data_IF_814954358223
#
_entry.id   IF_814954358223
#
_cell.length_a   1.000
_cell.length_b   1.000
_cell.length_c   1.000
_cell.angle_alpha   90.00
_cell.angle_beta   90.00
_cell.angle_gamma   90.00
#
_symmetry.space_group_name_H-M   'P 1'
#
loop_
_entity.id
_entity.type
_entity.pdbx_description
1 polymer ?
#
# COMPACT_ATOMS: atom_id res chain seq x y z
N UNK A 1 -20.97 -22.47 13.85
CA UNK A 1 -19.78 -22.09 13.86
C UNK A 1 -19.46 -20.81 12.64
N UNK A 2 -18.36 -19.95 13.47
CA UNK A 2 -18.13 -18.64 13.38
C UNK A 2 -16.66 -19.12 11.96
N UNK A 3 -17.19 -18.56 10.78
CA UNK A 3 -16.51 -18.25 9.83
C UNK A 3 -15.54 -16.97 9.80
N UNK A 4 -14.46 -16.69 9.60
CA UNK A 4 -13.80 -15.59 8.64
C UNK A 4 -13.27 -15.72 7.46
N UNK A 5 -13.84 -13.97 6.90
CA UNK A 5 -13.19 -14.51 5.26
C UNK A 5 -13.04 -13.07 5.09
N UNK A 6 -11.78 -13.26 4.63
CA UNK A 6 -10.82 -12.15 4.61
C UNK A 6 -9.17 -11.80 3.53
N UNK A 7 -10.58 -11.57 2.76
CA UNK A 7 -9.67 -11.69 1.28
C UNK A 7 -9.14 -10.75 0.88
N UNK A 8 -8.13 -10.59 -0.37
CA UNK A 8 -8.20 -9.28 -0.95
C UNK A 8 -8.62 -9.07 -2.13
N UNK A 9 -9.01 -8.15 -2.93
CA UNK A 9 -9.61 -7.76 -4.22
C UNK A 9 -8.87 -8.68 -5.35
N UNK A 10 -9.68 -9.23 -6.13
CA UNK A 10 -9.88 -9.65 -8.09
C UNK A 10 -9.67 -8.08 -8.64
N UNK A 11 -8.34 -8.13 -8.82
CA UNK A 11 -7.84 -6.91 -9.58
C UNK A 11 -8.61 -6.35 -10.69
N UNK A 12 -8.93 -5.55 -11.31
CA UNK A 12 -9.99 -5.57 -12.74
C UNK A 12 -11.48 -6.05 -12.35
N UNK A 13 -11.98 -6.28 -11.15
CA UNK A 13 -13.01 -7.36 -11.15
C UNK A 13 -13.70 -6.73 -10.01
N UNK A 14 -13.58 -7.82 -8.80
CA UNK A 14 -14.48 -7.15 -7.67
C UNK A 14 -13.17 -6.89 -6.73
N UNK A 15 -13.92 -5.49 -5.96
CA UNK A 15 -12.82 -5.22 -4.34
C UNK A 15 -12.78 -5.91 -3.70
N UNK A 16 -12.22 -6.20 -2.51
CA UNK A 16 -12.25 -7.03 -1.44
C UNK A 16 -13.43 -7.12 -0.66
N UNK A 17 -14.32 -6.14 -0.49
CA UNK A 17 -15.75 -6.14 0.14
C UNK A 17 -16.76 -7.42 -1.06
N UNK A 18 -17.17 -6.50 -2.11
CA UNK A 18 -17.47 -7.92 -3.08
C UNK A 18 -17.17 -8.91 -2.78
N UNK A 19 -15.62 -9.82 -3.01
CA UNK A 19 -14.78 -10.44 -2.61
C UNK A 19 -15.87 -11.31 -1.27
N UNK A 20 -15.31 -10.36 -0.48
CA UNK A 20 -15.90 -10.99 0.98
C UNK A 20 -17.61 -11.20 0.75
N UNK A 21 -18.16 -10.40 0.19
CA UNK A 21 -19.55 -10.97 0.16
C UNK A 21 -20.29 -11.98 -0.79
N UNK A 22 -19.31 -12.01 -2.17
CA UNK A 22 -19.93 -13.13 -2.54
C UNK A 22 -19.67 -14.64 -2.14
N UNK A 23 -18.23 -14.31 -1.69
CA UNK A 23 -17.90 -16.28 -0.20
C UNK A 23 -18.85 -16.30 0.34
N UNK A 24 -19.44 -15.39 0.96
CA UNK A 24 -20.12 -15.04 2.20
C UNK A 24 -21.79 -15.59 1.59
N UNK A 25 -21.73 -14.77 0.82
CA UNK A 25 -23.46 -15.51 0.26
C UNK A 25 -23.18 -16.95 -0.74
N UNK A 26 -22.46 -17.30 -1.01
CA UNK A 26 -21.90 -19.24 -1.44
C UNK A 26 -22.52 -19.91 -0.29
N UNK A 27 -20.95 -19.34 0.78
CA UNK A 27 -21.48 -20.13 1.80
C UNK A 27 -22.62 -20.65 3.11
N UNK A 28 -23.14 -19.39 2.86
CA UNK A 28 -24.34 -18.82 3.72
C UNK A 28 -25.56 -19.85 3.01
N UNK A 29 -25.52 -20.15 1.72
CA UNK A 29 -26.44 -21.20 1.16
C UNK A 29 -26.27 -22.68 1.87
N UNK A 30 -25.15 -23.05 2.31
CA UNK A 30 -25.00 -24.37 3.03
C UNK A 30 -25.02 -24.38 4.49
N UNK A 31 -24.28 -23.18 5.11
CA UNK A 31 -24.05 -22.63 6.88
C UNK A 31 -25.34 -21.68 7.04
N UNK A 32 -26.68 -22.23 6.91
CA UNK A 32 -27.57 -20.85 7.26
C UNK A 32 -26.92 -20.68 8.58
N UNK A 33 -26.78 -21.12 9.98
CA UNK A 33 -26.73 -20.69 11.38
C UNK A 33 -25.61 -20.43 11.38
N UNK A 34 -24.56 -20.37 10.49
CA UNK A 34 -23.05 -19.81 10.76
C UNK A 34 -22.88 -18.02 10.96
N UNK A 35 -22.03 -17.97 11.77
CA UNK A 35 -21.79 -16.44 12.17
C UNK A 35 -20.32 -15.96 11.24
N UNK A 36 -21.17 -15.00 10.28
CA UNK A 36 -20.11 -14.82 9.12
C UNK A 36 -19.06 -13.31 9.69
N UNK A 37 -18.17 -13.37 9.87
CA UNK A 37 -17.57 -11.90 9.57
C UNK A 37 -16.50 -12.02 8.59
N UNK A 38 -16.72 -10.82 7.75
CA UNK A 38 -16.34 -10.36 6.60
C UNK A 38 -14.91 -8.94 6.79
N UNK A 39 -14.12 -9.06 6.62
CA UNK A 39 -13.06 -8.72 7.08
C UNK A 39 -12.00 -8.19 5.75
N UNK A 40 -12.80 -7.22 4.59
CA UNK A 40 -12.30 -7.06 3.72
C UNK A 40 -10.25 -6.67 3.69
N UNK A 41 -9.53 -7.17 2.84
CA UNK A 41 -7.86 -6.83 3.50
C UNK A 41 -7.03 -6.50 2.11
N UNK A 42 -6.07 -6.04 2.30
CA UNK A 42 -5.44 -5.77 1.16
C UNK A 42 -3.71 -5.90 1.55
N UNK A 43 -2.77 -5.80 0.76
CA UNK A 43 -1.27 -5.91 1.23
C UNK A 43 -0.66 -4.67 1.38
N UNK A 44 -0.96 -3.49 1.34
CA UNK A 44 -0.48 -2.28 1.46
C UNK A 44 -0.46 -1.24 0.01
N UNK A 45 -1.04 -2.01 -1.04
CA UNK A 45 -0.69 -1.56 -2.68
C UNK A 45 -1.92 -0.93 -2.68
N UNK A 46 -2.27 -0.79 -4.01
CA UNK A 46 -3.60 0.09 -4.86
C UNK A 46 -4.43 -1.16 -4.14
N UNK A 47 -5.83 0.17 -3.78
CA UNK A 47 -6.95 -0.28 -3.17
C UNK A 47 -6.92 -0.56 -1.51
N UNK A 48 -5.49 -0.40 -0.80
CA UNK A 48 -5.60 -0.70 0.56
C UNK A 48 -6.30 0.50 1.08
N UNK A 49 -6.63 1.34 0.89
CA UNK A 49 -7.47 2.91 1.44
C UNK A 49 -8.66 2.33 1.33
N UNK A 50 -9.22 1.86 0.11
CA UNK A 50 -10.54 1.30 0.37
C UNK A 50 -11.01 0.42 1.18
N UNK A 51 -9.93 -0.52 0.86
CA UNK A 51 -10.47 -2.07 2.22
C UNK A 51 -10.52 -1.77 2.98
N UNK A 52 -9.33 -0.86 3.90
CA UNK A 52 -9.40 -0.57 5.07
C UNK A 52 -10.76 0.82 5.97
N UNK A 53 -10.83 1.36 4.64
CA UNK A 53 -12.84 2.35 4.90
C UNK A 53 -14.02 1.19 5.17
N UNK A 54 -13.35 -0.04 3.79
CA UNK A 54 -14.55 -0.61 4.00
C UNK A 54 -15.00 -2.01 4.81
N UNK A 55 -13.62 -1.98 6.26
CA UNK A 55 -13.44 -2.96 7.23
C UNK A 55 -13.58 -2.31 7.94
N UNK A 56 -13.69 -0.99 8.36
CA UNK A 56 -13.84 -0.16 9.38
C UNK A 56 -14.96 0.68 9.52
N UNK A 57 -16.12 0.64 8.67
CA UNK A 57 -17.11 1.52 8.49
C UNK A 57 -16.45 3.14 8.49
N UNK A 58 -15.54 3.64 7.70
CA UNK A 58 -14.49 4.61 7.38
C UNK A 58 -15.34 5.78 6.05
N UNK A 59 -14.85 6.60 6.16
CA UNK A 59 -15.01 7.81 4.87
C UNK A 59 -13.69 7.62 4.15
N UNK A 60 -14.61 8.23 2.55
CA UNK A 60 -13.26 9.23 1.66
C UNK A 60 -13.40 10.46 2.06
N UNK A 61 -12.48 10.77 2.00
CA UNK A 61 -11.91 12.21 1.64
C UNK A 61 -11.62 13.19 0.69
N UNK A 62 -11.91 13.64 -0.44
CA UNK A 62 -11.44 14.14 -1.74
C UNK A 62 -10.98 15.85 -1.50
N UNK A 63 -9.64 15.55 -1.43
CA UNK A 63 -8.75 16.75 -1.81
C UNK A 63 -8.21 17.08 -3.09
N UNK A 64 -8.53 18.84 -3.48
CA UNK A 64 -7.90 19.19 -4.85
C UNK A 64 -6.24 19.28 -4.32
N UNK A 65 -5.37 18.65 -5.47
CA UNK A 65 -3.99 18.82 -4.56
C UNK A 65 -3.43 18.71 -6.23
N UNK A 66 -1.93 18.80 -5.58
CA UNK A 66 -0.80 18.80 -6.96
C UNK A 66 -0.34 17.72 -7.18
N UNK A 67 -0.72 17.25 -8.42
CA UNK A 67 -0.33 16.58 -8.82
C UNK A 67 1.07 16.26 -9.31
N UNK A 68 2.01 14.93 -9.83
CA UNK A 68 3.50 15.03 -10.09
C UNK A 68 4.23 15.83 -10.78
N UNK A 69 3.13 16.53 -12.26
CA UNK A 69 3.88 17.16 -12.82
C UNK A 69 3.31 19.16 -12.66
N UNK A 70 2.68 19.35 -11.34
CA UNK A 70 2.21 20.30 -10.86
C UNK A 70 0.74 21.04 -11.22
N UNK A 71 -0.06 20.22 -12.39
CA UNK A 71 -1.21 20.41 -12.35
C UNK A 71 -1.94 20.11 -11.13
N UNK A 72 -3.13 20.32 -10.72
CA UNK A 72 -3.94 19.98 -10.22
C UNK A 72 -5.18 19.28 -10.36
N UNK A 73 -5.02 17.85 -9.10
CA UNK A 73 -5.82 16.77 -9.37
C UNK A 73 -6.65 16.20 -8.39
N UNK A 74 -8.14 15.80 -8.42
CA UNK A 74 -8.61 15.05 -7.56
C UNK A 74 -7.71 13.83 -6.94
N UNK A 75 -7.58 14.12 -5.41
CA UNK A 75 -6.76 12.91 -4.33
C UNK A 75 -7.68 12.34 -3.87
N UNK A 76 -7.58 11.61 -3.10
CA UNK A 76 -8.67 11.01 -2.09
C UNK A 76 -7.67 10.62 -0.74
N UNK A 77 -8.28 10.31 0.56
CA UNK A 77 -7.47 9.48 1.73
C UNK A 77 -8.55 8.71 2.23
N UNK A 78 -8.54 8.18 3.10
CA UNK A 78 -9.05 7.09 4.51
C UNK A 78 -9.27 8.23 5.37
N UNK A 79 -10.49 8.06 5.75
CA UNK A 79 -10.30 8.30 7.40
C UNK A 79 -11.02 6.69 8.16
N UNK A 80 -11.02 5.94 8.97
CA UNK A 80 -10.94 4.93 9.66
C UNK A 80 -11.89 5.56 10.57
N UNK A 81 -13.06 4.37 10.74
CA UNK A 81 -14.13 4.45 11.60
C UNK A 81 -13.82 4.86 12.71
N UNK A 82 -12.51 4.86 13.66
CA UNK A 82 -12.05 5.46 14.86
C UNK A 82 -12.40 6.89 14.62
N UNK A 83 -12.05 7.12 13.38
CA UNK A 83 -12.07 8.99 13.23
C UNK A 83 -10.68 9.70 13.78
N UNK A 84 -9.82 8.77 13.77
CA UNK A 84 -8.56 9.48 14.35
C UNK A 84 -6.62 8.80 13.58
N UNK A 85 -6.95 7.87 12.74
CA UNK A 85 -6.76 7.22 11.71
C UNK A 85 -7.10 7.84 10.27
N UNK A 86 -5.73 8.44 9.46
CA UNK A 86 -5.75 8.63 8.39
C UNK A 86 -4.95 7.39 7.68
N UNK A 87 -5.65 6.94 6.12
CA UNK A 87 -5.03 6.34 5.36
C UNK A 87 -4.46 7.06 3.67
N UNK A 88 -3.54 7.24 3.27
CA UNK A 88 -2.77 7.80 2.42
C UNK A 88 -2.54 7.03 1.32
N UNK A 89 -3.03 6.83 0.47
CA UNK A 89 -1.88 5.82 -0.78
C UNK A 89 -0.96 7.41 -1.28
N UNK A 90 0.02 7.88 -1.37
CA UNK A 90 0.97 8.61 -1.92
C UNK A 90 0.43 8.78 -3.78
N UNK A 91 0.33 8.22 -4.32
CA UNK A 91 0.52 7.77 -5.75
C UNK A 91 -1.28 8.14 -6.31
N UNK A 92 -2.25 8.47 -5.04
CA UNK A 92 -3.23 9.87 -5.37
C UNK A 92 -3.19 11.23 -5.87
N UNK A 93 -2.23 11.36 -5.06
CA UNK A 93 -1.37 12.91 -5.40
C UNK A 93 0.23 12.77 -6.37
N UNK A 94 0.79 11.44 -6.02
CA UNK A 94 2.04 11.04 -6.68
C UNK A 94 2.60 10.47 -7.72
N UNK A 95 1.37 9.91 -8.32
CA UNK A 95 1.18 8.81 -8.87
C UNK A 95 1.62 8.73 -10.47
N UNK A 96 2.50 7.39 -10.66
CA UNK A 96 3.19 7.80 -11.96
C UNK A 96 1.80 6.96 -13.12
N UNK A 97 0.30 6.88 -12.82
CA UNK A 97 -0.43 7.11 -13.35
C UNK A 97 -0.94 7.99 -13.76
N UNK A 98 -0.57 9.39 -13.32
CA UNK A 98 -1.08 11.00 -13.21
C UNK A 98 -0.07 10.86 -14.76
N UNK A 99 0.93 10.92 -14.57
CA UNK A 99 1.63 11.04 -15.82
C UNK A 99 1.47 10.40 -17.03
N UNK A 100 0.90 10.91 -18.25
CA UNK A 100 1.29 10.49 -19.26
C UNK A 100 2.75 9.98 -19.66
N UNK A 101 2.45 8.84 -20.87
CA UNK A 101 4.03 8.07 -20.68
C UNK A 101 5.25 8.60 -20.87
N UNK A 102 5.24 9.53 -22.23
CA UNK A 102 5.48 10.73 -22.53
C UNK A 102 5.70 11.78 -22.29
N UNK A 103 5.53 12.04 -21.10
CA UNK A 103 5.59 13.40 -20.36
C UNK A 103 6.38 13.17 -18.87
N UNK A 104 6.75 11.36 -18.92
CA UNK A 104 7.74 10.85 -17.77
C UNK A 104 9.23 11.53 -17.72
N UNK A 105 9.30 11.70 -16.58
CA UNK A 105 10.97 12.61 -16.28
C UNK A 105 11.00 12.90 -14.55
N UNK A 106 11.47 11.83 -14.18
CA UNK A 106 11.77 11.98 -12.54
C UNK A 106 12.49 13.18 -11.79
N UNK A 107 12.73 13.92 -13.03
CA UNK A 107 13.52 14.93 -12.66
C UNK A 107 12.26 16.29 -12.19
N UNK A 108 11.25 16.17 -13.05
CA UNK A 108 10.77 17.33 -12.86
C UNK A 108 9.76 16.87 -12.31
N UNK A 109 9.33 16.00 -11.63
CA UNK A 109 7.74 15.25 -11.05
C UNK A 109 8.37 15.40 -9.22
N UNK A 110 7.12 16.02 -8.41
CA UNK A 110 7.27 16.22 -7.44
C UNK A 110 6.83 15.84 -6.19
N UNK A 111 6.65 15.25 -5.09
CA UNK A 111 5.72 15.05 -4.02
C UNK A 111 4.92 15.65 -3.57
N UNK A 112 4.89 17.30 -4.02
CA UNK A 112 4.26 18.37 -3.50
C UNK A 112 2.80 17.63 -2.79
N UNK A 113 1.82 17.39 -3.93
CA UNK A 113 0.68 16.84 -3.21
C UNK A 113 0.20 15.70 -2.75
N UNK A 114 1.13 15.12 -1.91
CA UNK A 114 1.05 14.17 -0.96
C UNK A 114 1.26 14.63 0.47
N UNK A 115 2.38 16.05 0.45
CA UNK A 115 2.11 16.73 1.07
C UNK A 115 0.95 17.03 1.99
N UNK A 116 0.02 17.75 0.73
CA UNK A 116 -1.03 18.66 0.83
C UNK A 116 -2.36 17.64 1.39
N UNK A 117 -2.12 15.92 0.90
CA UNK A 117 -2.98 15.30 1.90
C UNK A 117 -2.77 15.02 2.98
N UNK A 118 -1.98 15.06 3.29
CA UNK A 118 -1.02 14.84 5.17
C UNK A 118 -1.61 16.34 5.80
N UNK A 119 -1.23 17.18 5.26
CA UNK A 119 -1.79 18.57 5.61
C UNK A 119 -3.47 18.80 5.71
N UNK A 120 -3.87 17.99 4.74
CA UNK A 120 -5.63 18.02 5.10
C UNK A 120 -5.77 17.01 6.46
N UNK A 121 -4.99 15.95 6.45
CA UNK A 121 -5.87 15.04 7.56
C UNK A 121 -5.20 15.42 8.92
N UNK A 122 -4.15 16.17 8.91
CA UNK A 122 -4.11 17.18 10.46
C UNK A 122 -4.68 18.31 10.45
N UNK A 123 -4.98 19.07 9.75
CA UNK A 123 -6.72 19.91 9.36
C UNK A 123 -7.95 19.49 10.20
N UNK A 124 -8.16 18.20 9.66
CA UNK A 124 -9.15 17.21 10.39
C UNK A 124 -9.07 16.67 12.15
N UNK A 125 -7.57 17.11 12.34
CA UNK A 125 -7.84 16.62 14.00
C UNK A 125 -6.57 14.97 13.82
N UNK A 126 -6.51 14.37 12.85
CA UNK A 126 -6.08 13.11 12.49
C UNK A 126 -4.95 13.28 13.62
N UNK A 127 -4.67 11.92 14.26
CA UNK A 127 -3.43 11.63 15.16
C UNK A 127 -2.53 10.75 14.55
N UNK A 128 -3.08 9.74 13.49
CA UNK A 128 -2.40 8.43 13.16
C UNK A 128 -2.69 8.72 11.49
N UNK A 129 -1.49 8.74 11.20
CA UNK A 129 -1.15 8.40 9.84
C UNK A 129 -0.59 6.93 9.20
N UNK A 130 -1.39 6.32 8.00
CA UNK A 130 -1.18 5.19 7.55
C UNK A 130 -0.72 5.89 6.12
N UNK A 131 0.75 6.15 6.06
CA UNK A 131 1.17 6.16 4.74
C UNK A 131 1.01 4.69 3.59
N UNK A 132 1.08 4.60 2.59
CA UNK A 132 1.06 3.67 1.64
C UNK A 132 2.08 4.13 0.56
N UNK A 133 3.46 4.03 0.31
CA UNK A 133 4.19 4.13 -1.04
C UNK A 133 4.24 3.57 -2.36
N UNK A 134 3.76 2.79 -2.51
CA UNK A 134 3.10 2.41 -3.72
C UNK A 134 2.83 3.33 -5.32
N UNK A 135 3.18 2.88 -7.04
CA UNK A 135 2.80 3.89 -6.98
C UNK A 135 3.63 4.65 -7.81
N UNK A 136 4.57 5.42 -7.29
CA UNK A 136 5.23 6.88 -7.08
C UNK A 136 5.66 7.16 -8.66
N UNK A 137 5.67 8.39 -8.99
CA UNK A 137 5.82 8.68 -10.13
C UNK A 137 7.15 10.00 -9.91
N UNK A 138 7.74 9.90 -8.85
CA UNK A 138 8.70 10.90 -8.08
C UNK A 138 9.87 10.23 -7.71
N UNK A 139 11.13 11.02 -8.19
CA UNK A 139 12.49 10.53 -7.96
C UNK A 139 13.21 12.01 -6.66
N UNK A 140 12.24 12.50 -6.06
CA UNK A 140 12.43 13.87 -5.46
C UNK A 140 12.91 13.81 -3.91
N UNK A 141 13.34 12.44 -3.45
CA UNK A 141 13.21 12.50 -1.99
C UNK A 141 12.38 12.65 -1.33
N UNK A 142 11.20 12.36 -1.37
CA UNK A 142 10.37 12.73 -0.73
C UNK A 142 9.99 14.84 -0.39
N UNK A 143 11.36 15.61 -0.61
CA UNK A 143 11.18 17.04 -0.84
C UNK A 143 10.04 17.87 -1.16
N UNK A 144 9.40 17.01 -1.98
CA UNK A 144 8.13 18.08 -1.97
C UNK A 144 6.61 17.85 -1.40
N UNK A 145 6.69 16.77 -0.66
CA UNK A 145 6.02 16.33 0.13
C UNK A 145 6.35 17.48 1.80
N UNK A 146 7.46 17.41 1.88
CA UNK A 146 8.35 17.59 3.48
C UNK A 146 8.16 19.29 2.56
N UNK A 147 8.39 19.99 1.36
CA UNK A 147 8.10 21.41 1.04
C UNK A 147 6.64 21.64 1.57
N UNK A 148 5.61 20.88 1.30
CA UNK A 148 4.17 21.39 1.85
C UNK A 148 4.00 21.01 3.40
N UNK A 149 4.85 20.25 3.93
CA UNK A 149 5.11 20.63 5.44
C UNK A 149 5.57 21.90 6.15
N UNK A 150 6.19 22.41 5.07
CA UNK A 150 6.88 23.29 5.82
C UNK A 150 8.41 23.43 5.55
N UNK A 151 8.96 22.34 5.35
CA UNK A 151 10.72 22.24 5.29
C UNK A 151 10.80 22.85 3.93
N UNK A 152 11.96 23.82 4.11
CA UNK A 152 12.72 24.47 3.13
C UNK A 152 14.23 24.02 3.15
N UNK A 153 14.10 23.68 1.45
CA UNK A 153 15.33 23.23 0.75
C UNK A 153 15.93 24.45 -0.39
N UNK A 154 17.45 25.09 0.59
CA UNK A 154 17.61 26.18 0.04
C UNK A 154 19.13 25.74 -0.64
N UNK A 155 19.32 26.86 -2.06
CA UNK A 155 20.57 26.56 -2.43
C UNK A 155 22.14 27.16 -2.21
N UNK A 156 22.62 27.55 -2.62
CA UNK A 156 23.94 28.17 -1.99
C UNK A 156 24.20 29.25 -1.54
N UNK A 157 23.24 30.53 -2.49
CA UNK A 157 22.43 31.61 -1.92
C UNK A 157 21.11 31.77 -1.13
N UNK A 158 20.93 30.50 -0.32
CA UNK A 158 19.80 30.77 0.37
C UNK A 158 18.67 30.77 -0.38
N UNK A 159 18.35 30.94 -1.40
CA UNK A 159 17.28 30.81 -2.48
C UNK A 159 16.24 29.53 -2.15
N UNK A 160 14.90 29.23 -2.31
CA UNK A 160 14.64 28.02 -2.03
C UNK A 160 14.73 27.66 -3.46
N UNK A 161 14.94 26.09 -3.47
CA UNK A 161 15.23 25.29 -4.96
C UNK A 161 13.47 24.59 -5.40
N UNK A 162 13.68 24.06 -6.49
CA UNK A 162 12.54 23.63 -6.77
C UNK A 162 12.27 22.37 -6.13
N UNK A 163 11.01 21.87 -5.54
CA UNK A 163 11.30 20.76 -4.55
C UNK A 163 10.91 19.40 -5.57
N UNK A 164 12.03 18.81 -6.77
CA UNK A 164 11.67 17.79 -7.49
C UNK A 164 13.18 16.99 -7.43
N UNK A 165 13.60 15.98 -8.10
CA UNK A 165 14.14 15.11 -8.41
C UNK A 165 15.79 16.33 -8.79
N UNK A 166 15.22 16.95 -10.19
CA UNK A 166 16.36 18.63 -10.91
C UNK A 166 16.54 19.25 -9.85
N UNK A 167 16.08 19.65 -8.97
CA UNK A 167 15.90 21.12 -7.97
C UNK A 167 17.27 20.08 -7.11
N UNK A 168 16.92 19.40 -6.54
CA UNK A 168 17.67 18.87 -5.27
C UNK A 168 19.25 18.89 -6.21
N UNK A 169 19.86 19.01 -7.17
CA UNK A 169 21.58 19.14 -8.05
C UNK A 169 21.91 20.38 -7.05
N UNK A 170 20.83 21.23 -6.77
CA UNK A 170 21.09 22.62 -6.47
C UNK A 170 21.40 22.74 -4.80
N UNK A 171 20.50 21.73 -4.47
CA UNK A 171 20.43 21.67 -2.79
C UNK A 171 21.99 21.84 -2.07
N UNK A 172 21.83 23.18 -1.20
CA UNK A 172 22.97 23.30 -0.25
C UNK A 172 22.89 22.98 1.29
N UNK A 173 21.65 23.36 2.11
CA UNK A 173 21.28 23.49 2.88
C UNK A 173 19.58 23.37 3.24
N UNK A 174 19.00 22.70 4.20
CA UNK A 174 17.83 22.27 4.94
C UNK A 174 17.67 22.79 6.19
N UNK A 175 16.26 24.01 6.45
CA UNK A 175 16.11 24.82 6.93
C UNK A 175 14.02 23.82 7.81
N UNK A 176 14.25 22.94 9.00
CA UNK A 176 13.19 22.30 9.28
C UNK A 176 12.29 23.06 10.19
N UNK A 177 12.87 24.43 10.68
CA UNK A 177 12.12 25.43 11.77
C UNK A 177 10.53 25.63 11.45
N UNK A 178 10.33 25.20 9.85
CA UNK A 178 8.77 25.36 9.60
C UNK A 178 8.14 23.91 9.22
N UNK A 179 8.72 22.78 9.89
CA UNK A 179 7.98 22.00 9.76
C UNK A 179 6.92 22.07 10.37
N UNK A 180 5.53 21.48 10.23
CA UNK A 180 4.01 21.55 11.28
C UNK A 180 4.26 20.72 12.51
N UNK A 181 4.09 21.54 13.49
CA UNK A 181 4.63 21.16 15.03
C UNK A 181 3.79 19.72 15.22
N UNK A 182 2.49 19.58 14.69
CA UNK A 182 1.46 18.53 14.65
C UNK A 182 1.74 17.04 14.44
N UNK A 183 2.53 16.90 13.56
CA UNK A 183 3.60 16.17 12.97
C UNK A 183 4.22 15.19 14.38
N UNK A 184 5.36 16.07 15.46
CA UNK A 184 5.82 15.36 16.65
C UNK A 184 4.70 14.79 17.45
N UNK A 185 3.49 14.63 17.40
CA UNK A 185 2.57 13.99 18.11
C UNK A 185 1.38 13.15 17.37
N UNK A 186 2.19 12.69 15.94
CA UNK A 186 1.12 12.01 15.27
C UNK A 186 1.97 10.77 14.87
N UNK A 187 1.09 9.93 15.33
CA UNK A 187 2.25 8.21 14.82
C UNK A 187 2.01 8.14 13.67
N UNK A 188 2.83 7.90 12.94
CA UNK A 188 3.18 7.70 11.55
C UNK A 188 3.49 6.36 11.36
N UNK A 189 2.35 5.45 10.57
CA UNK A 189 3.10 4.04 9.90
C UNK A 189 2.99 3.86 8.68
N UNK A 190 4.09 3.46 8.26
CA UNK A 190 4.82 3.74 6.43
C UNK A 190 4.45 2.02 6.18
N UNK A 191 3.49 1.86 5.24
CA UNK A 191 3.49 0.52 4.31
C UNK A 191 4.74 0.48 3.17
N UNK A 192 5.62 -0.08 3.60
CA UNK A 192 6.59 0.02 2.48
C UNK A 192 7.57 -1.67 2.45
N UNK A 193 7.21 -2.33 1.06
CA UNK A 193 7.35 -4.03 1.24
C UNK A 193 8.96 -4.18 -0.06
N UNK A 194 9.56 -2.74 0.18
CA UNK A 194 10.83 -3.05 -0.44
C UNK A 194 11.62 -2.49 0.47
N UNK A 195 13.07 -2.97 0.39
CA UNK A 195 14.02 -3.07 1.38
C UNK A 195 15.14 -1.79 0.56
N UNK A 196 14.88 -1.49 -0.80
CA UNK A 196 16.12 -0.45 -0.93
C UNK A 196 16.71 0.45 -0.05
N UNK A 197 18.16 0.58 -0.05
CA UNK A 197 18.44 2.16 0.34
C UNK A 197 18.04 3.66 -0.57
N UNK A 198 18.57 4.17 0.40
CA UNK A 198 18.37 5.73 -0.36
C UNK A 198 18.93 5.64 -1.80
N UNK A 199 20.14 5.20 -1.95
CA UNK A 199 21.52 5.34 -3.11
C UNK A 199 22.11 4.35 -3.52
N UNK A 200 22.85 4.38 -4.48
CA UNK A 200 23.60 3.32 -5.22
C UNK A 200 23.22 2.20 -6.07
N UNK A 201 23.50 1.28 -6.17
CA UNK A 201 23.24 0.37 -7.45
C UNK A 201 21.40 0.01 -7.34
N UNK A 202 21.27 -0.34 -5.68
CA UNK A 202 19.88 -1.12 -5.10
C UNK A 202 19.27 0.37 -4.62
N UNK A 203 19.29 1.62 -4.68
CA UNK A 203 18.82 2.27 -4.56
C UNK A 203 18.05 3.05 -5.19
N UNK A 204 16.91 3.97 -5.06
CA UNK A 204 15.50 4.64 -5.56
C UNK A 204 15.69 4.90 -7.09
N UNK A 205 16.94 5.60 -7.26
CA UNK A 205 17.12 6.24 -8.71
C UNK A 205 17.09 5.00 -9.37
N UNK A 206 18.47 4.12 -9.59
CA UNK A 206 19.06 2.80 -10.09
C UNK A 206 17.80 2.07 -10.44
N UNK A 207 16.57 1.43 -9.37
CA UNK A 207 15.86 0.64 -9.63
C UNK A 207 14.36 0.74 -10.23
N UNK A 208 14.17 2.25 -9.79
CA UNK A 208 12.79 2.72 -9.42
C UNK A 208 12.61 3.69 -10.77
N UNK A 209 14.15 4.11 -11.10
CA UNK A 209 13.85 5.32 -12.49
C UNK A 209 13.78 5.06 -13.25
N UNK A 210 14.20 4.14 -14.27
CA UNK A 210 13.96 3.71 -15.60
C UNK A 210 12.54 3.79 -15.87
N UNK A 211 11.43 3.04 -15.05
CA UNK A 211 10.06 3.05 -14.79
C UNK A 211 9.32 4.48 -15.14
N UNK A 212 10.25 5.21 -14.30
CA UNK A 212 9.67 6.63 -14.27
C UNK A 212 10.21 7.79 -15.52
N UNK A 213 10.92 7.51 -16.44
CA UNK A 213 11.35 7.63 -17.56
C UNK A 213 12.51 8.30 -17.10
N UNK A 214 13.62 7.87 -16.46
CA UNK A 214 15.05 8.27 -16.26
C UNK A 214 15.59 7.78 -17.23
N UNK A 215 16.93 8.27 -17.95
CA UNK A 215 17.66 7.41 -18.67
C UNK A 215 18.76 7.13 -17.61
N UNK A 216 19.88 6.23 -18.34
CA UNK A 216 21.03 5.93 -17.94
C UNK A 216 21.72 7.33 -17.06
N UNK A 217 22.09 8.46 -17.69
CA UNK A 217 22.32 9.59 -16.92
C UNK A 217 21.82 10.32 -16.25
N UNK A 218 20.22 10.47 -16.21
CA UNK A 218 19.85 10.68 -15.15
C UNK A 218 19.51 9.59 -14.17
N UNK A 219 19.89 8.82 -14.03
CA UNK A 219 19.91 7.71 -12.88
C UNK A 219 21.26 8.24 -12.19
N UNK A 220 21.84 8.21 -12.75
CA UNK A 220 23.55 9.09 -12.28
C UNK A 220 23.81 10.21 -11.67
N UNK A 221 22.76 11.47 -12.34
CA UNK A 221 22.39 12.52 -11.79
C UNK A 221 21.39 12.32 -10.43
N UNK A 222 20.69 11.52 -10.50
CA UNK A 222 19.53 11.73 -9.58
C UNK A 222 20.03 10.77 -8.46
N UNK A 223 20.87 9.73 -8.54
CA UNK A 223 21.12 8.77 -7.55
C UNK A 223 22.45 9.99 -6.53
N UNK A 224 23.21 10.56 -7.15
CA UNK A 224 24.35 11.93 -6.61
C UNK A 224 23.44 12.81 -6.09
N UNK A 225 22.67 13.32 -6.45
CA UNK A 225 21.52 14.10 -5.58
C UNK A 225 20.72 13.84 -4.38
N UNK A 226 20.55 12.21 -4.46
CA UNK A 226 20.06 11.85 -3.20
C UNK A 226 20.51 11.74 -2.33
N UNK A 227 22.01 11.29 -2.90
CA UNK A 227 23.12 10.94 -1.95
C UNK A 227 23.51 12.33 -0.91
N UNK A 228 23.61 13.33 -1.81
CA UNK A 228 24.24 14.65 -1.10
C UNK A 228 22.74 15.20 -0.29
N UNK A 229 21.81 14.75 -0.36
CA UNK A 229 20.27 15.19 0.31
C UNK A 229 20.12 14.16 1.43
N UNK A 230 20.06 12.67 1.23
CA UNK A 230 20.50 12.22 2.77
C UNK A 230 21.57 12.55 3.75
N UNK A 231 22.87 12.71 3.18
CA UNK A 231 24.14 13.38 4.02
C UNK A 231 23.58 15.07 4.78
N UNK A 232 23.14 15.59 4.05
CA UNK A 232 22.28 16.97 4.68
C UNK A 232 20.73 16.49 5.98
N UNK A 233 20.50 15.41 5.31
CA UNK A 233 19.06 15.27 6.20
C UNK A 233 20.07 14.47 7.43
N UNK A 234 20.83 13.92 7.41
CA UNK A 234 21.30 13.03 8.61
C UNK A 234 21.86 13.94 9.53
N UNK A 235 22.45 15.26 8.72
CA UNK A 235 23.02 16.05 9.34
C UNK A 235 22.04 16.76 10.25
N UNK A 236 21.15 17.53 9.81
CA UNK A 236 19.95 18.07 10.04
C UNK A 236 19.12 17.42 11.23
N UNK A 237 18.88 16.09 10.74
CA UNK A 237 17.70 15.38 11.79
C UNK A 237 18.06 14.12 13.23
N UNK A 238 20.01 14.09 12.82
CA UNK A 238 20.58 12.98 13.31
C UNK A 238 20.20 11.57 12.87
N UNK A 239 19.67 11.01 11.92
CA UNK A 239 18.83 10.20 11.57
C UNK A 239 19.68 9.70 10.46
N UNK A 240 19.77 7.93 10.60
CA UNK A 240 20.65 7.56 9.68
C UNK A 240 19.64 7.18 8.36
N UNK A 241 19.81 7.66 7.16
CA UNK A 241 18.41 7.12 5.97
C UNK A 241 19.12 6.88 4.68
N UNK A 242 20.59 7.07 4.55
CA UNK A 242 21.14 6.68 3.65
C UNK A 242 21.12 4.99 3.27
N UNK A 243 21.47 4.23 4.48
CA UNK A 243 21.63 3.01 4.26
C UNK A 243 20.60 2.16 5.08
N UNK A 244 19.65 2.79 5.22
CA UNK A 244 18.27 2.35 5.83
C UNK A 244 17.70 1.83 5.22
N UNK A 245 16.85 0.42 5.12
CA UNK A 245 15.71 -0.20 4.60
C UNK A 245 14.64 0.48 4.28
N UNK A 246 14.70 0.42 2.92
CA UNK A 246 13.23 1.22 2.72
C UNK A 246 13.12 2.78 2.27
N UNK A 247 14.25 2.78 2.71
CA UNK A 247 14.39 4.65 2.57
C UNK A 247 14.41 5.17 0.97
N UNK A 248 15.00 4.12 0.13
CA UNK A 248 14.84 4.44 -0.77
C UNK A 248 13.04 4.29 -1.72
N UNK A 249 12.43 3.86 -1.50
CA UNK A 249 10.85 3.49 -1.19
C UNK A 249 10.39 4.96 -2.11
N UNK A 250 9.45 4.59 -3.18
CA UNK A 250 8.67 6.04 -3.41
C UNK A 250 9.74 7.35 -4.18
N UNK A 251 11.01 6.94 -4.65
CA UNK A 251 11.78 7.50 -4.84
C UNK A 251 12.77 8.79 -3.59
N UNK A 252 13.04 8.11 -2.92
CA UNK A 252 13.04 8.69 -1.69
C UNK A 252 12.08 9.30 -0.60
N UNK A 253 11.30 8.95 -1.11
CA UNK A 253 9.92 9.51 0.63
C UNK A 253 10.05 8.84 1.69
N UNK A 254 10.12 7.25 1.60
CA UNK A 254 10.88 6.46 2.44
C UNK A 254 11.90 7.23 3.38
N UNK A 255 12.77 7.83 2.63
CA UNK A 255 14.26 8.54 3.75
C UNK A 255 13.25 9.86 4.28
N UNK A 256 12.51 10.97 3.89
CA UNK A 256 11.73 11.58 3.74
C UNK A 256 11.24 11.48 5.63
N UNK A 257 10.39 10.25 5.09
CA UNK A 257 9.28 9.78 6.41
C UNK A 257 10.63 10.04 7.37
N UNK A 258 11.22 8.67 7.33
CA UNK A 258 12.30 8.30 8.60
C UNK A 258 13.04 9.15 9.21
N UNK A 259 13.19 10.41 8.12
CA UNK A 259 14.25 11.56 8.74
C UNK A 259 13.75 12.81 9.23
N UNK A 260 12.57 12.84 8.87
CA UNK A 260 11.92 13.83 9.31
C UNK A 260 10.88 13.81 10.45
N UNK A 261 10.09 12.54 10.26
CA UNK A 261 8.77 12.42 10.88
C UNK A 261 9.05 11.24 11.84
N UNK A 262 8.02 10.88 13.29
CA UNK A 262 7.97 10.01 13.59
C UNK A 262 7.70 8.50 13.24
N UNK A 263 8.20 8.37 12.16
CA UNK A 263 7.94 6.94 11.09
C UNK A 263 8.40 5.77 11.74
N UNK A 264 7.59 4.78 11.12
CA UNK A 264 7.95 3.58 11.19
C UNK A 264 7.43 2.75 10.00
N UNK A 265 8.52 2.25 9.06
CA UNK A 265 8.32 1.26 7.75
C UNK A 265 7.99 -0.03 8.49
N UNK A 266 6.78 -0.60 8.20
CA UNK A 266 6.25 -2.23 7.94
C UNK A 266 5.75 -2.81 6.57
N UNK A 267 5.72 -3.57 7.02
CA UNK A 267 5.02 -4.24 5.67
C UNK A 267 3.45 -4.11 5.69
N UNK A 268 2.54 -3.60 4.48
CA UNK A 268 1.64 -3.26 4.58
C UNK A 268 0.49 -4.06 4.42
N UNK A 269 0.88 -5.31 4.14
CA UNK A 269 0.03 -6.59 5.09
C UNK A 269 -0.48 -6.58 6.53
N UNK A 270 1.02 -6.42 7.24
CA UNK A 270 1.07 -6.28 8.79
C UNK A 270 0.13 -5.23 9.08
N UNK A 271 0.34 -4.02 8.43
CA UNK A 271 -0.38 -2.66 8.63
C UNK A 271 -1.92 -3.11 8.70
N UNK A 272 -2.31 -3.39 7.64
CA UNK A 272 -3.61 -3.50 6.83
C UNK A 272 -4.43 -4.57 8.70
N UNK A 273 -3.39 -5.88 8.43
CA UNK A 273 -4.15 -6.88 9.66
C UNK A 273 -4.35 -6.60 11.21
N UNK A 274 -3.44 -5.69 11.34
CA UNK A 274 -3.42 -5.24 12.17
C UNK A 274 -4.43 -3.74 12.87
N UNK A 275 -4.41 -2.90 11.69
CA UNK A 275 -5.73 -2.33 11.64
C UNK A 275 -6.95 -2.82 11.57
N UNK A 276 -7.14 -3.44 10.80
CA UNK A 276 -8.91 -4.28 10.85
C UNK A 276 -8.69 -4.88 12.34
N UNK A 277 -7.83 -5.67 13.05
CA UNK A 277 -7.45 -6.21 14.36
C UNK A 277 -7.83 -8.05 13.86
N UNK A 278 -7.50 -8.43 12.79
CA UNK A 278 -7.70 -9.46 12.29
C UNK A 278 -7.54 -10.76 13.39
N UNK A 279 -6.38 -10.79 14.20
CA UNK A 279 -6.27 -11.57 15.71
C UNK A 279 -7.60 -11.73 16.11
N UNK A 280 -8.14 -10.51 16.54
CA UNK A 280 -9.44 -10.32 17.45
C UNK A 280 -10.38 -11.49 16.86
N UNK A 281 -10.91 -11.26 15.76
CA UNK A 281 -11.84 -11.83 14.86
C UNK A 281 -11.43 -13.30 14.74
N UNK A 282 -10.46 -14.02 14.50
CA UNK A 282 -10.43 -15.32 14.10
C UNK A 282 -9.98 -16.29 15.85
N UNK A 283 -10.13 -15.40 16.61
CA UNK A 283 -9.54 -16.48 18.03
C UNK A 283 -10.11 -17.07 18.41
N UNK A 284 -11.73 -16.88 18.16
CA UNK A 284 -13.14 -17.38 18.13
C UNK A 284 -13.42 -18.52 17.29
N UNK A 285 -12.94 -18.44 15.63
CA UNK A 285 -13.47 -18.78 14.65
C UNK A 285 -13.13 -20.09 14.62
N UNK A 286 -13.94 -20.84 13.73
CA UNK A 286 -13.96 -22.67 13.40
C UNK A 286 -13.02 -22.11 11.60
N UNK A 287 -13.05 -21.60 11.25
CA UNK A 287 -12.29 -21.34 9.76
C UNK A 287 -11.92 -20.42 9.45
N UNK A 288 -11.07 -19.97 8.35
CA UNK A 288 -10.94 -19.00 7.24
C UNK A 288 -10.89 -18.83 6.25
N UNK A 289 -11.06 -18.04 5.51
CA UNK A 289 -11.66 -17.74 4.17
C UNK A 289 -10.29 -17.03 3.08
N UNK A 290 -9.56 -16.95 2.79
CA UNK A 290 -8.97 -15.89 2.04
C UNK A 290 -8.82 -15.81 0.55
N UNK A 291 -8.01 -15.12 -0.10
CA UNK A 291 -7.95 -15.60 -1.58
C UNK A 291 -7.60 -13.72 -1.94
N UNK A 292 -7.60 -14.05 -3.34
CA UNK A 292 -6.95 -12.78 -4.55
C UNK A 292 -7.41 -13.58 -5.76
N UNK A 293 -7.09 -12.47 -7.02
CA UNK A 293 -7.50 -12.75 -7.96
C UNK A 293 -6.84 -13.52 -9.21
N UNK A 294 -5.64 -13.94 -8.49
CA UNK A 294 -4.06 -14.72 -9.02
C UNK A 294 -3.47 -15.16 -8.09
N UNK A 295 -3.29 -16.69 -7.55
CA UNK A 295 -2.51 -17.24 -6.42
C UNK A 295 -0.91 -17.82 -7.43
N UNK A 296 -0.20 -17.45 -6.57
CA UNK A 296 0.99 -17.99 -7.82
C UNK A 296 2.47 -18.03 -6.73
N UNK A 297 3.32 -18.18 -7.25
CA UNK A 297 4.64 -18.12 -6.98
C UNK A 297 5.26 -16.89 -6.05
N UNK A 298 4.29 -15.41 -6.14
CA UNK A 298 4.70 -14.09 -5.66
C UNK A 298 3.89 -13.94 -4.34
N UNK A 299 2.72 -14.93 -4.22
CA UNK A 299 1.97 -14.90 -3.07
C UNK A 299 2.59 -15.15 -2.12
N UNK A 300 3.40 -15.99 -1.70
CA UNK A 300 4.13 -16.31 -0.84
C UNK A 300 5.24 -15.42 -0.33
N UNK A 301 5.39 -14.18 -1.33
CA UNK A 301 6.03 -13.43 -0.80
C UNK A 301 5.12 -11.96 -0.06
N UNK A 302 4.29 -12.11 1.33
CA UNK A 302 3.85 -11.00 1.66
C UNK A 302 2.66 -10.76 0.97
N UNK A 303 2.11 -10.99 0.35
CA UNK A 303 0.67 -10.98 -0.31
C UNK A 303 -0.45 -10.82 0.98
N UNK A 304 -1.72 -10.91 0.79
CA UNK A 304 -2.78 -10.79 1.55
C UNK A 304 -3.00 -12.34 2.36
N UNK A 305 -3.12 -13.23 1.07
CA UNK A 305 -3.71 -14.91 1.74
C UNK A 305 -2.70 -15.22 2.29
N UNK A 306 -1.01 -15.07 2.22
CA UNK A 306 0.04 -15.12 3.53
C UNK A 306 -0.23 -14.57 4.96
N UNK A 307 -0.61 -13.32 4.86
CA UNK A 307 -0.45 -13.00 6.31
C UNK A 307 -1.70 -13.03 6.71
N UNK A 308 -2.72 -12.85 6.17
CA UNK A 308 -4.16 -13.80 6.65
C UNK A 308 -4.00 -15.06 7.31
N UNK A 309 -3.49 -16.22 6.56
CA UNK A 309 -3.31 -17.61 6.98
C UNK A 309 -2.19 -17.60 7.98
N UNK A 310 -0.69 -16.87 8.23
CA UNK A 310 0.05 -16.69 8.73
C UNK A 310 -1.00 -16.75 10.58
N UNK A 311 -1.78 -15.04 10.39
CA UNK A 311 -2.63 -15.02 11.89
C UNK A 311 -3.01 -16.03 12.05
N UNK A 312 -4.18 -17.20 11.16
CA UNK A 312 -4.81 -17.75 11.40
C UNK A 312 -4.44 -18.97 11.79
N UNK A 313 -3.11 -19.28 11.60
CA UNK A 313 -2.14 -20.33 12.03
C UNK A 313 -2.28 -20.32 13.56
N UNK A 314 -1.73 -18.99 14.17
CA UNK A 314 -1.45 -18.58 15.29
C UNK A 314 -2.77 -19.51 16.39
N UNK A 315 -3.68 -19.25 15.71
CA UNK A 315 -4.64 -20.08 16.58
C UNK A 315 -5.13 -21.66 15.57
N UNK A 316 -4.47 -22.19 15.21
CA UNK A 316 -4.78 -23.63 14.64
C UNK A 316 -5.72 -24.20 13.63
N UNK A 317 -6.32 -22.62 13.03
CA UNK A 317 -7.39 -22.58 12.24
C UNK A 317 -7.04 -23.30 10.74
N UNK A 318 -7.93 -23.89 10.37
CA UNK A 318 -7.54 -24.01 9.45
C UNK A 318 -8.04 -22.76 7.93
N UNK A 319 -7.51 -22.90 6.69
CA UNK A 319 -7.24 -21.92 5.71
C UNK A 319 -7.59 -21.93 4.57
N UNK A 320 -8.76 -21.90 4.00
CA UNK A 320 -9.09 -22.23 2.74
C UNK A 320 -8.80 -20.57 1.79
N UNK A 321 -7.80 -20.94 0.91
CA UNK A 321 -7.99 -19.82 -0.51
C UNK A 321 -8.86 -20.02 -1.48
N UNK A 322 -9.84 -19.21 -1.85
CA UNK A 322 -10.47 -18.95 -3.19
C UNK A 322 -10.10 -18.09 -3.71
N UNK A 323 -9.26 -18.19 -4.99
CA UNK A 323 -8.84 -17.72 -6.19
C UNK A 323 -9.89 -17.02 -7.31
N UNK A 324 -9.42 -16.11 -8.38
CA UNK A 324 -9.88 -15.98 -9.50
C UNK A 324 -9.35 -17.14 -10.50
N UNK A 325 -8.07 -17.33 -10.51
CA UNK A 325 -6.73 -18.24 -11.03
C UNK A 325 -5.60 -18.92 -10.27
N UNK A 326 -5.01 -19.72 -10.75
CA UNK A 326 -3.69 -19.88 -10.04
C UNK A 326 -2.52 -20.16 -11.14
N UNK A 327 -1.21 -19.12 -11.12
CA UNK A 327 -0.05 -19.39 -11.88
C UNK A 327 0.77 -20.63 -11.51
N UNK A 328 2.01 -20.17 -12.01
CA UNK A 328 3.24 -20.77 -11.59
C UNK A 328 3.70 -21.38 -9.95
N UNK A 329 3.58 -22.85 -9.95
CA UNK A 329 4.32 -23.34 -8.23
C UNK A 329 3.58 -22.68 -7.64
N UNK A 330 2.00 -22.14 -7.90
CA UNK A 330 1.25 -22.18 -6.43
C UNK A 330 0.93 -22.61 -5.26
N UNK A 331 1.46 -24.32 -5.51
CA UNK A 331 1.58 -25.02 -4.34
C UNK A 331 2.61 -24.20 -3.36
N UNK A 332 3.72 -23.98 -3.48
CA UNK A 332 4.18 -23.28 -2.41
C UNK A 332 3.36 -22.60 -1.17
N UNK A 333 2.24 -22.17 -1.31
CA UNK A 333 1.54 -21.16 -0.53
C UNK A 333 0.87 -22.62 0.51
N UNK A 334 0.73 -23.67 0.37
CA UNK A 334 0.80 -25.02 1.18
C UNK A 334 1.61 -24.87 2.63
N UNK A 335 2.83 -24.81 1.75
CA UNK A 335 4.06 -24.60 2.89
C UNK A 335 3.90 -23.10 3.61
N UNK A 336 3.11 -22.75 3.44
CA UNK A 336 2.77 -21.14 4.53
C UNK A 336 1.81 -21.05 4.89
N UNK A 337 0.80 -22.06 5.17
CA UNK A 337 -0.54 -22.01 6.22
C UNK A 337 -1.27 -22.09 5.20
N UNK A 338 -1.96 -21.80 4.14
CA UNK A 338 -3.17 -22.26 3.12
C UNK A 338 -3.29 -23.97 3.22
N UNK A 339 -4.42 -24.36 3.95
CA UNK A 339 -4.68 -26.16 3.73
C UNK A 339 -5.62 -26.52 2.28
N UNK A 340 -5.94 -25.56 1.26
CA UNK A 340 -6.82 -25.91 0.07
C UNK A 340 -6.60 -24.38 -0.63
N UNK A 341 -6.43 -24.66 -2.00
CA UNK A 341 -6.32 -23.52 -3.25
C UNK A 341 -7.78 -24.11 -3.96
N UNK A 342 -8.93 -22.94 -4.31
CA UNK A 342 -9.43 -23.38 -5.26
C UNK A 342 -9.84 -21.92 -6.29
N UNK A 343 -10.24 -22.42 -7.19
CA UNK A 343 -10.25 -21.14 -8.39
C UNK A 343 -11.35 -21.86 -8.85
N UNK A 344 -12.26 -19.94 -9.18
CA UNK A 344 -13.25 -19.53 -9.12
C UNK A 344 -14.01 -19.56 -11.23
N UNK A 345 -13.00 -20.26 -11.52
CA UNK A 345 -13.55 -20.40 -12.96
C UNK A 345 -14.18 -21.57 -13.64
N UNK A 346 -15.17 -22.16 -14.10
CA UNK A 346 -15.83 -22.77 -13.61
C UNK A 346 -15.86 -24.08 -15.24
N UNK A 347 -15.26 -22.91 -15.95
CA UNK A 347 -15.10 -23.49 -17.35
C UNK A 347 -14.21 -22.77 -18.55
N UNK A 348 -13.93 -23.30 -19.41
CA UNK A 348 -13.30 -22.47 -20.66
C UNK A 348 -13.65 -21.43 -20.77
N UNK A 349 -13.25 -20.43 -20.94
CA UNK A 349 -13.60 -19.02 -20.50
C UNK A 349 -12.75 -17.94 -20.89
N UNK A 350 -13.10 -16.84 -21.82
CA UNK A 350 -12.05 -15.45 -21.75
C UNK A 350 -12.05 -14.53 -20.74
N UNK A 351 -10.96 -14.06 -20.80
CA UNK A 351 -10.55 -13.00 -19.49
C UNK A 351 -11.42 -12.42 -19.16
N UNK A 352 -12.56 -11.29 -20.22
CA UNK A 352 -12.92 -10.71 -19.87
C UNK A 352 -14.57 -11.27 -19.50
N UNK A 353 -14.86 -12.61 -20.06
CA UNK A 353 -16.18 -12.72 -19.17
C UNK A 353 -15.64 -13.54 -17.73
N UNK A 354 -14.75 -14.28 -17.70
CA UNK A 354 -13.73 -14.83 -16.38
C UNK A 354 -13.99 -13.37 -14.95
N UNK A 355 -14.07 -11.83 -15.81
CA UNK A 355 -14.30 -11.06 -14.61
C UNK A 355 -15.41 -10.32 -14.75
N UNK A 356 -16.22 -10.80 -15.62
CA UNK A 356 -17.79 -10.06 -15.69
C UNK A 356 -18.22 -11.51 -14.84
N UNK A 357 -18.41 -12.48 -14.91
CA UNK A 357 -18.57 -13.63 -14.29
C UNK A 357 -18.25 -13.60 -12.56
N UNK A 358 -17.20 -12.66 -12.30
CA UNK A 358 -16.76 -13.45 -11.07
C UNK A 358 -17.02 -13.96 -9.42
N UNK A 359 -18.19 -12.61 -9.80
CA UNK A 359 -19.04 -12.78 -8.32
C UNK A 359 -19.94 -13.91 -8.63
N UNK A 360 -20.34 -14.00 -9.54
CA UNK A 360 -21.16 -15.23 -9.34
C UNK A 360 -20.60 -17.03 -9.45
N UNK A 361 -19.41 -16.63 -9.98
CA UNK A 361 -18.62 -18.23 -9.80
C UNK A 361 -17.65 -18.45 -8.45
N UNK A 362 -17.40 -17.24 -8.44
CA UNK A 362 -16.61 -17.28 -6.81
C UNK A 362 -17.90 -17.54 -5.57
N UNK A 363 -19.18 -17.04 -5.65
CA UNK A 363 -20.29 -17.54 -4.71
C UNK A 363 -20.67 -19.32 -4.88
N UNK A 364 -20.70 -19.18 -6.21
CA UNK A 364 -21.00 -20.94 -6.76
C UNK A 364 -19.82 -21.86 -6.07
N UNK A 365 -18.70 -21.52 -6.22
CA UNK A 365 -16.96 -21.85 -5.88
C UNK A 365 -17.75 -22.09 -4.40
N UNK A 366 -17.63 -21.01 -3.44
CA UNK A 366 -18.02 -21.18 -2.31
C UNK A 366 -19.35 -22.23 -1.80
N UNK A 367 -20.20 -22.19 -2.08
CA UNK A 367 -20.94 -23.03 -1.87
C UNK A 367 -20.72 -24.23 -1.79
N UNK A 368 -19.85 -25.24 -2.94
CA UNK A 368 -19.78 -26.26 -3.38
C UNK A 368 -18.44 -26.52 -2.29
N UNK A 369 -17.59 -25.57 -1.91
CA UNK A 369 -17.06 -25.94 -0.64
C UNK A 369 -17.12 -26.52 0.47
N UNK A 370 -18.16 -25.37 0.84
CA UNK A 370 -19.33 -25.62 1.93
C UNK A 370 -19.54 -26.50 2.28
N UNK A 371 -20.54 -27.70 1.15
CA UNK A 371 -20.85 -28.87 0.93
C UNK A 371 -19.78 -29.94 1.04
N UNK A 372 -18.59 -29.87 0.46
CA UNK A 372 -17.73 -30.64 0.32
C UNK A 372 -17.29 -31.10 2.15
N UNK A 373 -17.16 -29.65 2.43
CA UNK A 373 -16.44 -29.48 4.27
C UNK A 373 -17.67 -30.30 5.02
N UNK A 374 -19.37 -30.33 4.55
CA UNK A 374 -20.29 -31.15 5.56
C UNK A 374 -20.09 -33.00 5.22
N UNK A 375 -19.12 -33.12 4.38
CA UNK A 375 -19.54 -34.32 4.37
C UNK A 375 -18.98 -35.23 5.07
N UNK A 376 -19.79 -36.79 5.60
CA UNK A 376 -19.54 -36.97 6.98
C UNK A 376 -17.93 -37.92 6.82
N UNK A 377 -17.04 -37.79 7.39
CA UNK A 377 -15.97 -37.88 7.38
C UNK A 377 -16.10 -39.42 8.44
#
# INVERSE_FOLDING_TARGET
MKVVIAPDSFKESLTAKQVSEAIKSGLSRVWQDAEFVTVPVADGGEGTVQSLIDATEGEQVFVTVKGPIGNDVEAFYGILGDGETAVIEMAEASGLHLVPSEQRDPKNTSSFGTGQLILNALDRGIQRLIIGLGGSATNDGGTGMLAALGVKFLDSDGQPITPNGGGLVELASIDVSGLDARLAGCEVLVACDVDNPLCGEKGASAIFGPQKGATPADVELLDSALSKYGELTEQVTGKHVLTQKGAGAAGGMGAALLGYLPARLKPGIEIVLETVKLAEHVADADIVFTGEGRIDHQTVHGKTPMGVAKVAKEYGLPVIALAGCTGDNFQAVYECGIDAVFVCVPRAMSLPEALEEAEVNLANLAENVARLWQLPR
#
